data_IF_352860630028
#
_entry.id   IF_352860630028
#
_cell.length_a   1.000
_cell.length_b   1.000
_cell.length_c   1.000
_cell.angle_alpha   90.00
_cell.angle_beta   90.00
_cell.angle_gamma   90.00
#
_symmetry.space_group_name_H-M   'P 1'
#
loop_
_entity.id
_entity.type
_entity.pdbx_description
1 polymer ?
#
# COMPACT_ATOMS: atom_id res chain seq x y z
N UNK A 1 -11.52 45.99 33.43
CA UNK A 1 -10.39 46.23 33.81
C UNK A 1 -10.19 45.16 34.53
N UNK A 2 -9.08 43.95 33.36
CA UNK A 2 -8.75 43.08 33.14
C UNK A 2 -7.20 43.64 32.54
N UNK A 3 -6.17 43.40 33.40
CA UNK A 3 -4.80 43.28 33.02
C UNK A 3 -4.24 41.92 33.19
N UNK A 4 -4.11 40.74 32.77
CA UNK A 4 -3.64 39.85 33.07
C UNK A 4 -2.45 39.55 32.24
N UNK A 5 -1.27 40.18 32.64
CA UNK A 5 0.07 40.58 31.91
C UNK A 5 0.07 38.86 31.53
N UNK A 6 0.36 38.03 30.79
CA UNK A 6 0.95 37.08 30.25
C UNK A 6 2.57 36.90 30.02
N UNK A 7 3.00 36.31 31.19
CA UNK A 7 4.67 36.30 30.67
C UNK A 7 5.00 35.87 29.99
N UNK A 8 5.56 36.83 29.11
CA UNK A 8 6.68 36.53 28.07
C UNK A 8 8.02 36.02 28.01
N UNK A 9 7.77 34.54 27.43
CA UNK A 9 9.26 33.34 27.42
C UNK A 9 9.66 33.88 26.16
N UNK A 10 10.53 34.11 26.32
CA UNK A 10 11.59 34.11 24.81
C UNK A 10 11.71 32.59 24.06
N UNK A 11 11.38 31.56 24.72
CA UNK A 11 11.76 30.08 24.09
C UNK A 11 10.25 29.55 23.80
N UNK A 12 9.07 29.97 24.55
CA UNK A 12 7.50 29.59 23.91
C UNK A 12 7.28 30.36 23.58
N UNK A 13 6.90 30.72 22.43
CA UNK A 13 5.56 31.61 21.99
C UNK A 13 4.63 31.35 22.59
N UNK A 14 3.94 32.93 23.30
CA UNK A 14 3.08 32.98 23.92
C UNK A 14 1.72 33.23 24.05
N UNK A 15 1.25 32.69 22.69
CA UNK A 15 -0.06 32.47 21.93
C UNK A 15 -0.54 31.23 21.58
N UNK A 16 0.26 29.97 22.40
CA UNK A 16 0.23 28.98 21.27
C UNK A 16 -1.47 27.97 22.46
N UNK A 17 -2.22 28.23 21.64
CA UNK A 17 -3.33 26.98 22.23
C UNK A 17 -3.43 25.65 22.53
N UNK A 18 -3.88 25.49 23.62
CA UNK A 18 -3.20 24.09 24.07
C UNK A 18 -4.42 22.85 23.29
N UNK A 19 -4.97 23.29 22.59
CA UNK A 19 -6.13 22.53 21.74
C UNK A 19 -5.71 21.59 20.76
N UNK A 20 -5.57 20.51 20.98
CA UNK A 20 -5.10 19.05 19.91
C UNK A 20 -6.16 19.26 18.80
N UNK A 21 -5.56 19.47 17.59
CA UNK A 21 -6.29 19.55 16.27
C UNK A 21 -7.20 18.30 16.25
N UNK A 22 -8.50 17.96 15.48
CA UNK A 22 -9.18 16.48 15.81
C UNK A 22 -9.81 16.82 14.33
N UNK A 23 -9.29 17.52 13.47
CA UNK A 23 -9.75 17.80 11.58
C UNK A 23 -9.58 16.40 10.93
N UNK A 24 -10.12 15.58 9.88
CA UNK A 24 -9.53 14.22 9.28
C UNK A 24 -8.58 14.32 8.68
N UNK A 25 -7.34 13.65 8.61
CA UNK A 25 -6.22 14.10 7.48
C UNK A 25 -7.12 13.68 6.21
N UNK A 26 -6.28 14.35 5.18
CA UNK A 26 -6.37 13.62 3.73
C UNK A 26 -6.46 11.72 3.28
N UNK A 27 -6.16 11.06 3.83
CA UNK A 27 -6.19 9.73 4.00
C UNK A 27 -7.33 9.41 4.51
N UNK A 28 -8.30 9.69 5.09
CA UNK A 28 -9.77 9.82 5.35
C UNK A 28 -9.81 8.51 6.61
N UNK A 29 -8.81 8.26 7.02
CA UNK A 29 -8.62 7.19 8.23
C UNK A 29 -8.11 7.54 9.25
N UNK A 30 -6.94 8.56 9.41
CA UNK A 30 -6.30 9.34 10.56
C UNK A 30 -6.93 10.60 11.15
N UNK A 31 -6.46 10.82 12.56
CA UNK A 31 -6.77 12.75 12.93
C UNK A 31 -5.60 12.76 12.98
N UNK A 32 -5.79 14.41 12.85
CA UNK A 32 -4.27 15.19 13.27
C UNK A 32 -4.42 15.37 14.71
N UNK A 33 -3.65 15.88 15.22
CA UNK A 33 -2.93 15.61 16.62
C UNK A 33 -2.62 16.68 16.93
N UNK A 34 -2.06 17.42 16.13
CA UNK A 34 -1.23 18.69 16.72
C UNK A 34 -1.61 19.74 17.22
N UNK A 35 -0.96 20.41 18.61
CA UNK A 35 -1.63 21.37 19.05
C UNK A 35 -1.14 22.61 18.38
N UNK A 36 -2.27 23.79 18.51
CA UNK A 36 -2.06 24.78 17.73
C UNK A 36 -2.20 24.43 16.01
N UNK A 37 -2.46 23.68 15.57
CA UNK A 37 -2.74 23.22 14.21
C UNK A 37 -3.75 24.40 13.58
N UNK A 38 -3.11 25.06 12.92
CA UNK A 38 -4.08 26.03 11.61
C UNK A 38 -3.84 25.26 9.79
N UNK A 39 -3.55 24.65 10.21
CA UNK A 39 -3.82 23.71 8.28
C UNK A 39 -4.88 24.33 7.94
N UNK A 40 -5.26 24.46 7.02
CA UNK A 40 -6.31 23.59 6.34
C UNK A 40 -6.30 22.57 5.72
N UNK A 41 -5.18 22.17 4.86
CA UNK A 41 -5.12 20.62 4.20
C UNK A 41 -3.70 19.90 5.27
N UNK A 42 -3.93 18.67 6.08
CA UNK A 42 -3.91 17.44 7.02
C UNK A 42 -3.28 16.43 6.14
N UNK A 43 -1.93 16.62 5.46
CA UNK A 43 -1.78 15.10 5.00
C UNK A 43 -1.25 13.99 6.26
N UNK A 44 -1.20 12.84 5.77
CA UNK A 44 -0.98 11.53 6.59
C UNK A 44 0.53 11.11 6.15
N UNK A 45 1.53 11.78 6.87
CA UNK A 45 3.00 11.15 6.89
C UNK A 45 3.19 9.77 7.39
N UNK A 46 1.69 8.93 7.60
CA UNK A 46 2.30 7.72 8.03
C UNK A 46 2.47 6.47 6.06
N UNK A 47 3.46 5.28 6.63
CA UNK A 47 3.15 4.46 5.86
C UNK A 47 2.06 4.00 5.60
N UNK A 48 1.39 3.76 4.05
CA UNK A 48 0.26 3.30 4.06
C UNK A 48 0.37 1.23 4.41
N UNK A 49 1.89 0.69 3.99
CA UNK A 49 1.54 -0.81 4.57
C UNK A 49 1.04 -1.64 4.36
N UNK A 50 -0.24 -1.46 3.75
CA UNK A 50 -1.46 -2.35 2.94
C UNK A 50 -0.67 -3.66 2.08
N UNK A 51 -1.00 -4.88 2.11
CA UNK A 51 -0.44 -5.35 1.14
C UNK A 51 -1.25 -5.03 -0.59
N UNK A 52 -0.26 -5.36 -1.78
CA UNK A 52 -0.58 -5.07 -2.79
C UNK A 52 -0.92 -6.05 -3.60
N UNK A 53 -2.01 -5.82 -4.76
CA UNK A 53 -2.33 -6.96 -5.58
C UNK A 53 -1.72 -8.11 -5.65
N UNK A 54 -0.54 -8.13 -5.64
CA UNK A 54 0.43 -9.27 -5.93
C UNK A 54 0.17 -10.06 -4.68
N UNK A 55 0.05 -9.99 -3.39
CA UNK A 55 -0.13 -10.54 -2.12
C UNK A 55 1.09 -10.73 -1.66
N UNK A 56 2.41 -9.82 -2.23
CA UNK A 56 3.49 -10.40 -1.79
C UNK A 56 4.03 -8.84 -1.02
N UNK A 57 4.30 -7.81 -1.98
CA UNK A 57 4.62 -6.75 -1.14
C UNK A 57 3.74 -5.72 -0.81
N UNK A 58 4.19 -4.87 0.30
CA UNK A 58 3.23 -3.82 0.55
C UNK A 58 3.40 -2.55 0.06
N UNK A 59 2.81 -1.56 0.37
CA UNK A 59 2.67 0.03 -0.24
C UNK A 59 3.54 0.63 0.57
N UNK A 60 4.59 1.45 0.35
CA UNK A 60 5.18 1.81 0.37
C UNK A 60 5.05 3.38 0.06
N UNK A 61 3.83 3.78 0.12
CA UNK A 61 3.39 4.78 -0.72
C UNK A 61 2.83 5.70 1.09
N UNK A 62 2.63 6.86 0.80
CA UNK A 62 2.03 7.50 2.51
C UNK A 62 0.35 6.99 2.54
N UNK A 63 -0.22 7.73 3.20
CA UNK A 63 -1.14 6.83 3.59
C UNK A 63 -2.23 7.42 2.69
N UNK A 64 -2.84 6.93 2.03
CA UNK A 64 -3.66 7.65 1.11
C UNK A 64 -5.32 7.36 1.03
N UNK A 65 -5.99 7.81 0.45
CA UNK A 65 -7.54 7.49 0.53
C UNK A 65 -7.98 6.30 -0.26
N UNK A 66 -7.65 6.18 -1.79
CA UNK A 66 -8.27 5.48 -2.67
C UNK A 66 -7.54 3.63 -2.23
N UNK A 67 -7.61 3.29 -3.47
CA UNK A 67 -6.92 1.76 -3.30
C UNK A 67 -5.70 1.81 -3.64
N UNK A 68 -4.83 1.06 -3.33
CA UNK A 68 -3.22 0.91 -3.67
C UNK A 68 -3.01 0.64 -4.89
N UNK A 69 -1.71 1.41 -5.44
CA UNK A 69 -1.28 1.27 -6.71
C UNK A 69 -1.04 -0.34 -7.02
N UNK A 70 -1.36 -0.63 -7.83
CA UNK A 70 -0.65 -2.21 -8.69
C UNK A 70 1.07 -1.76 -8.40
N UNK A 71 1.35 -3.15 -7.63
CA UNK A 71 2.83 -3.70 -7.38
C UNK A 71 3.58 -3.59 -8.85
N UNK A 72 4.66 -2.74 -9.05
CA UNK A 72 4.99 -2.09 -9.83
C UNK A 72 6.27 -2.82 -10.10
N UNK A 73 6.53 -4.41 -9.57
CA UNK A 73 7.58 -5.32 -9.77
C UNK A 73 7.16 -5.67 -10.73
N UNK A 74 7.98 -6.41 -11.99
CA UNK A 74 8.18 -6.98 -12.84
C UNK A 74 9.41 -8.31 -12.40
N UNK A 75 9.09 -9.12 -12.61
CA UNK A 75 10.11 -10.47 -13.16
C UNK A 75 10.67 -10.53 -14.55
N UNK A 76 11.90 -10.49 -14.89
CA UNK A 76 12.52 -10.65 -15.94
C UNK A 76 13.08 -12.00 -15.88
N UNK A 77 12.14 -12.80 -15.56
CA UNK A 77 12.37 -14.40 -15.41
C UNK A 77 11.31 -14.99 -16.04
N UNK A 78 11.61 -15.61 -17.45
CA UNK A 78 10.22 -16.81 -17.95
C UNK A 78 9.13 -17.25 -16.71
N UNK A 79 8.09 -16.84 -17.15
CA UNK A 79 7.05 -17.75 -16.12
C UNK A 79 6.56 -19.09 -17.03
N UNK A 80 7.13 -19.87 -16.47
CA UNK A 80 6.31 -21.32 -17.36
C UNK A 80 5.49 -21.92 -16.57
N UNK A 81 4.39 -22.97 -16.60
CA UNK A 81 3.41 -23.82 -16.67
C UNK A 81 4.46 -24.74 -15.90
N UNK A 82 3.68 -25.32 -14.95
CA UNK A 82 3.99 -26.86 -13.92
C UNK A 82 4.69 -27.27 -15.13
N UNK A 83 4.70 -27.98 -16.41
CA UNK A 83 4.61 -28.65 -17.43
C UNK A 83 6.32 -28.22 -17.95
N UNK A 84 6.50 -27.09 -18.49
CA UNK A 84 7.35 -26.73 -19.16
C UNK A 84 7.16 -26.12 -20.34
N UNK A 85 5.15 -26.39 -21.10
CA UNK A 85 5.35 -26.29 -22.08
C UNK A 85 4.77 -25.36 -22.86
N UNK A 86 4.69 -24.66 -21.56
CA UNK A 86 4.23 -23.21 -21.86
C UNK A 86 4.49 -22.10 -21.03
N UNK A 87 5.02 -20.96 -21.78
CA UNK A 87 5.86 -19.95 -21.35
C UNK A 87 5.57 -18.65 -21.45
N UNK A 88 5.59 -17.82 -20.67
CA UNK A 88 4.95 -16.20 -20.79
C UNK A 88 6.74 -15.83 -20.60
N UNK A 89 6.84 -14.78 -21.77
CA UNK A 89 8.25 -14.29 -21.74
C UNK A 89 8.27 -12.84 -20.67
N UNK A 90 8.78 -12.44 -20.26
CA UNK A 90 9.37 -11.14 -19.93
C UNK A 90 9.04 -9.63 -20.57
N UNK A 91 8.46 -8.54 -19.98
CA UNK A 91 8.37 -8.26 -18.07
C UNK A 91 6.61 -8.95 -17.90
N UNK A 92 7.32 -9.78 -16.77
CA UNK A 92 5.85 -10.41 -16.32
C UNK A 92 5.55 -9.56 -14.65
N UNK A 93 4.32 -9.14 -14.97
CA UNK A 93 3.85 -8.79 -13.43
C UNK A 93 3.94 -9.19 -12.19
N UNK A 94 4.62 -8.67 -11.43
CA UNK A 94 4.54 -9.24 -9.78
C UNK A 94 3.06 -10.13 -9.45
N UNK A 95 3.00 -10.97 -9.22
CA UNK A 95 1.69 -12.19 -8.75
C UNK A 95 1.06 -12.50 -10.21
N UNK A 96 1.46 -12.17 -11.34
CA UNK A 96 1.16 -13.52 -12.13
C UNK A 96 0.91 -14.84 -12.35
N UNK A 97 -0.40 -14.87 -12.22
CA UNK A 97 -0.10 -16.94 -12.05
C UNK A 97 0.66 -17.65 -13.26
N UNK A 98 1.05 -18.75 -13.11
CA UNK A 98 1.86 -19.47 -14.11
C UNK A 98 0.87 -19.39 -15.44
N UNK A 99 0.94 -19.25 -16.51
CA UNK A 99 0.34 -19.76 -17.20
C UNK A 99 -1.02 -20.87 -18.03
N UNK A 100 -2.29 -21.01 -18.15
CA UNK A 100 -3.16 -22.26 -17.97
C UNK A 100 -2.22 -22.87 -19.47
N UNK A 101 -1.83 -24.34 -19.17
CA UNK A 101 -1.71 -25.17 -19.91
C UNK A 101 -2.61 -26.02 -21.02
N UNK A 102 -2.78 -25.98 -22.19
CA UNK A 102 -4.12 -27.17 -22.61
C UNK A 102 -3.30 -28.22 -22.93
N UNK A 103 -2.05 -28.65 -22.60
CA UNK A 103 -0.93 -30.06 -23.20
C UNK A 103 -1.83 -30.83 -22.63
N UNK A 104 -1.79 -32.00 -23.07
CA UNK A 104 -2.06 -33.54 -22.16
C UNK A 104 -0.68 -33.66 -21.31
N UNK A 105 -0.99 -33.77 -20.23
CA UNK A 105 -0.26 -33.62 -19.07
C UNK A 105 0.30 -35.02 -19.47
N UNK A 106 1.98 -34.80 -19.56
CA UNK A 106 2.78 -36.29 -19.44
C UNK A 106 2.61 -36.81 -17.79
N UNK A 107 2.35 -35.92 -16.78
CA UNK A 107 2.64 -37.16 -15.79
C UNK A 107 1.29 -38.60 -15.66
N UNK A 108 2.40 -39.55 -15.09
CA UNK A 108 1.56 -40.99 -14.63
C UNK A 108 0.13 -41.03 -13.50
N UNK A 109 -0.75 -41.06 -14.20
CA UNK A 109 -2.03 -40.80 -13.23
C UNK A 109 -2.39 -42.12 -13.49
N UNK A 110 -2.73 -42.99 -12.37
CA UNK A 110 -3.03 -43.79 -11.84
C UNK A 110 -4.63 -44.89 -12.24
N UNK A 111 -4.97 -43.56 -13.86
CA UNK A 111 -6.48 -43.89 -13.72
C UNK A 111 -6.20 -43.70 -15.60
N UNK A 112 -7.30 -44.23 -16.25
CA UNK A 112 -6.75 -44.14 -17.87
C UNK A 112 -8.29 -43.48 -18.04
N UNK A 113 -7.72 -42.27 -18.46
CA UNK A 113 -8.51 -41.38 -19.20
C UNK A 113 -7.72 -40.01 -19.56
N UNK A 114 -7.87 -39.67 -20.52
CA UNK A 114 -6.77 -38.11 -20.82
C UNK A 114 -6.85 -36.44 -19.44
N UNK A 115 -5.69 -36.88 -19.30
CA UNK A 115 -5.83 -35.82 -18.10
C UNK A 115 -5.56 -34.48 -19.00
N UNK A 116 -6.31 -33.64 -18.97
CA UNK A 116 -6.02 -32.18 -19.41
C UNK A 116 -5.68 -31.54 -17.91
N UNK A 117 -4.30 -30.54 -17.94
CA UNK A 117 -4.14 -29.56 -16.58
C UNK A 117 -5.27 -28.85 -16.10
#
# INVERSE_FOLDING_TARGET
SCIEVIQYDPIKNPFCCERRCNKKKLCGKHRCNEQCCDRDVHVCEIICGKSLNCGIHKCEELCHKNFCRKCPINSYDELTCHCGQTVLQPPIPCGTKPPMCNYKCNRTHACDHPVYH
#
